data_IF_132367387344
#
_entry.id   IF_132367387344
#
_cell.length_a   1.000
_cell.length_b   1.000
_cell.length_c   1.000
_cell.angle_alpha   90.00
_cell.angle_beta   90.00
_cell.angle_gamma   90.00
#
_symmetry.space_group_name_H-M   'P 1'
#
loop_
_entity.id
_entity.type
_entity.pdbx_description
1 polymer ?
#
# COMPACT_ATOMS: atom_id res chain seq x y z
N UNK A 1 17.26 -1.57 0.13
CA UNK A 1 18.07 -1.64 -1.23
C UNK A 1 16.54 -0.59 -2.32
N UNK A 2 15.36 -1.35 -2.19
CA UNK A 2 13.90 -0.37 -2.69
C UNK A 2 13.90 0.94 -2.23
N UNK A 3 14.03 1.18 -1.06
CA UNK A 3 13.85 2.42 0.09
C UNK A 3 14.70 3.60 -0.98
N UNK A 4 15.94 3.16 -1.38
CA UNK A 4 16.91 4.42 -1.87
C UNK A 4 15.98 4.20 -3.15
N UNK A 5 15.93 3.56 -3.87
CA UNK A 5 15.51 3.08 -5.02
C UNK A 5 14.19 4.24 -5.47
N UNK A 6 13.24 4.26 -4.72
CA UNK A 6 11.62 4.92 -4.51
C UNK A 6 12.33 6.20 -4.33
N UNK A 7 13.09 6.43 -3.81
CA UNK A 7 13.63 8.05 -2.54
C UNK A 7 14.61 8.63 -3.74
N UNK A 8 15.19 7.93 -4.48
CA UNK A 8 15.93 8.87 -6.43
C UNK A 8 15.34 8.89 -7.08
N UNK A 9 13.84 8.16 -7.27
CA UNK A 9 13.32 8.06 -8.49
C UNK A 9 12.19 9.11 -8.95
N UNK A 10 12.25 10.00 -9.51
CA UNK A 10 11.67 11.11 -9.59
C UNK A 10 10.19 10.56 -10.52
N UNK A 11 10.15 9.66 -11.16
CA UNK A 11 9.38 8.29 -11.88
C UNK A 11 8.49 7.88 -11.51
N UNK A 12 6.90 8.30 -10.85
CA UNK A 12 5.73 7.85 -10.87
C UNK A 12 5.58 6.30 -11.40
N UNK A 13 5.34 5.91 -12.16
CA UNK A 13 5.80 4.63 -12.87
C UNK A 13 6.77 3.66 -12.54
N UNK A 14 7.64 4.30 -12.45
CA UNK A 14 8.78 3.34 -12.03
C UNK A 14 8.53 3.08 -10.42
N UNK A 15 8.42 3.49 -9.65
CA UNK A 15 7.96 3.34 -8.16
C UNK A 15 6.75 2.69 -7.90
N UNK A 16 5.73 2.93 -9.00
CA UNK A 16 4.59 1.78 -9.00
C UNK A 16 4.87 0.15 -9.64
N UNK A 17 6.11 0.18 -10.40
CA UNK A 17 6.72 -1.32 -10.49
C UNK A 17 7.78 -1.69 -9.12
N UNK A 18 8.17 -0.57 -8.97
CA UNK A 18 9.36 -1.13 -7.35
C UNK A 18 7.69 -2.18 -6.56
N UNK A 19 7.11 -1.13 -6.20
CA UNK A 19 6.25 -1.41 -5.24
C UNK A 19 5.53 -2.82 -5.94
N UNK A 20 5.30 -2.72 -7.03
CA UNK A 20 4.63 -4.51 -6.97
C UNK A 20 5.40 -5.33 -7.21
N UNK A 21 6.77 -5.11 -7.43
CA UNK A 21 7.89 -5.81 -6.85
C UNK A 21 7.47 -6.60 -5.53
N UNK A 22 7.69 -5.71 -4.89
CA UNK A 22 7.74 -5.70 -3.60
C UNK A 22 6.45 -6.72 -2.67
N UNK A 23 5.18 -5.98 -3.21
CA UNK A 23 3.73 -6.70 -3.17
C UNK A 23 4.07 -8.24 -3.59
N UNK A 24 4.79 -8.55 -5.06
CA UNK A 24 4.83 -10.08 -5.11
C UNK A 24 5.82 -10.80 -4.66
N UNK A 25 6.95 -10.48 -4.19
CA UNK A 25 7.88 -11.09 -3.20
C UNK A 25 7.20 -11.47 -1.79
N UNK A 26 6.47 -10.30 -1.10
CA UNK A 26 5.80 -10.44 0.05
C UNK A 26 4.75 -11.92 0.10
N UNK A 27 4.53 -11.91 -1.61
CA UNK A 27 3.10 -12.90 -1.88
C UNK A 27 3.85 -14.41 -1.84
N UNK A 28 4.94 -14.32 -2.85
CA UNK A 28 5.77 -15.65 -2.87
C UNK A 28 6.29 -16.39 -1.13
N UNK A 29 7.05 -15.47 -0.47
CA UNK A 29 7.22 -15.64 0.77
C UNK A 29 6.43 -16.13 1.71
N UNK A 30 5.37 -15.43 1.37
CA UNK A 30 3.85 -16.25 2.08
C UNK A 30 3.42 -17.63 1.96
N UNK A 31 3.39 -17.69 0.23
CA UNK A 31 2.94 -18.95 -0.40
C UNK A 31 3.89 -20.01 0.61
N UNK A 32 5.06 -19.61 0.18
CA UNK A 32 6.01 -20.69 1.04
C UNK A 32 5.72 -21.39 2.48
N UNK A 33 6.10 -20.04 3.25
CA UNK A 33 5.70 -20.47 4.34
C UNK A 33 4.22 -21.34 4.75
N UNK A 34 3.00 -20.67 4.19
CA UNK A 34 1.98 -22.28 4.05
C UNK A 34 2.28 -23.23 3.27
N UNK A 35 2.79 -23.53 2.44
CA UNK A 35 3.65 -24.99 1.71
C UNK A 35 4.32 -25.48 2.67
N UNK A 36 5.09 -24.85 3.22
CA UNK A 36 6.11 -25.38 4.41
C UNK A 36 5.32 -26.11 5.63
N UNK A 37 4.13 -25.15 6.35
CA UNK A 37 3.32 -25.50 7.80
C UNK A 37 2.46 -27.21 6.49
N UNK A 38 2.07 -26.87 5.51
CA UNK A 38 1.20 -28.37 5.11
C UNK A 38 1.89 -29.48 4.85
N UNK A 39 3.70 -29.20 4.75
CA UNK A 39 4.36 -30.66 4.07
C UNK A 39 5.48 -30.92 5.56
N UNK A 40 4.96 -30.78 6.89
CA UNK A 40 5.63 -30.95 7.88
C UNK A 40 4.70 -32.87 8.27
N UNK A 41 5.19 -33.29 6.84
CA UNK A 41 4.96 -35.15 6.86
C UNK A 41 6.54 -34.95 5.40
N UNK A 42 7.20 -34.94 5.89
CA UNK A 42 8.86 -35.64 5.34
C UNK A 42 9.79 -34.55 4.90
N UNK A 43 10.30 -34.59 5.84
CA UNK A 43 12.10 -34.38 5.84
C UNK A 43 12.83 -32.78 5.38
N UNK A 44 13.99 -32.98 6.30
CA UNK A 44 14.64 -31.41 5.60
C UNK A 44 15.97 -32.16 4.72
N UNK A 45 15.86 -31.00 4.50
CA UNK A 45 17.26 -30.55 3.73
C UNK A 45 17.40 -29.93 2.97
N UNK A 46 18.61 -28.90 3.30
CA UNK A 46 19.48 -27.85 2.52
C UNK A 46 18.76 -26.71 1.27
N UNK A 47 18.48 -25.58 2.56
CA UNK A 47 19.51 -24.48 1.51
C UNK A 47 19.03 -23.17 2.55
N UNK A 48 19.98 -22.77 3.53
CA UNK A 48 19.82 -21.73 4.32
C UNK A 48 20.18 -20.76 3.95
N UNK A 49 19.65 -19.81 2.29
CA UNK A 49 20.22 -18.50 2.26
C UNK A 49 19.57 -18.12 3.43
N UNK A 50 19.95 -17.20 4.28
CA UNK A 50 19.49 -16.41 5.23
C UNK A 50 18.71 -15.21 4.48
N UNK A 51 17.81 -15.20 3.76
CA UNK A 51 17.28 -14.47 3.15
C UNK A 51 15.98 -13.31 4.44
N UNK A 52 16.87 -12.28 4.72
CA UNK A 52 16.05 -11.40 5.54
C UNK A 52 14.63 -11.55 5.01
N UNK A 53 13.59 -11.43 5.76
CA UNK A 53 12.48 -11.74 5.36
C UNK A 53 11.80 -10.48 4.88
N UNK A 54 11.02 -10.13 3.99
CA UNK A 54 10.45 -8.66 3.18
C UNK A 54 9.35 -8.45 4.62
N UNK A 55 8.71 -9.35 4.94
CA UNK A 55 7.78 -8.77 6.25
C UNK A 55 8.11 -8.26 7.32
N UNK A 56 8.65 -7.05 7.58
CA UNK A 56 9.20 -5.97 8.42
C UNK A 56 8.91 -4.48 7.97
N UNK A 57 8.74 -3.54 9.12
CA UNK A 57 7.95 -2.43 9.23
C UNK A 57 8.67 -1.73 7.92
N UNK A 58 9.89 -1.71 7.61
CA UNK A 58 10.44 -1.20 6.58
C UNK A 58 9.19 -0.89 5.30
N UNK A 59 8.59 -2.29 4.83
CA UNK A 59 7.28 -2.03 3.88
C UNK A 59 6.44 -0.82 4.03
N UNK A 60 6.17 -0.73 5.58
CA UNK A 60 5.10 0.55 5.87
C UNK A 60 5.93 1.86 5.22
N UNK A 61 7.06 2.11 5.49
CA UNK A 61 8.01 3.22 5.19
C UNK A 61 7.95 2.95 4.03
N UNK A 62 7.99 1.94 3.07
CA UNK A 62 7.73 2.45 1.49
C UNK A 62 6.35 2.87 1.14
N UNK A 63 5.39 2.92 1.80
CA UNK A 63 3.64 2.85 1.45
C UNK A 63 3.85 4.52 1.73
N UNK A 64 4.62 4.76 2.92
CA UNK A 64 4.03 6.41 3.79
C UNK A 64 5.42 7.84 2.95
N UNK A 65 6.06 6.91 2.12
CA UNK A 65 7.31 7.77 1.05
C UNK A 65 6.24 8.20 -0.29
N UNK A 66 5.40 7.47 -0.31
CA UNK A 66 5.10 7.74 -1.42
C UNK A 66 3.48 8.76 -1.03
N UNK A 67 3.04 8.32 0.18
CA UNK A 67 1.29 9.03 0.17
C UNK A 67 1.63 10.26 1.39
N UNK A 68 2.81 10.23 1.95
CA UNK A 68 3.27 11.08 2.40
C UNK A 68 4.57 11.47 1.91
N UNK A 69 5.02 12.33 0.42
CA UNK A 69 6.10 12.61 0.28
C UNK A 69 7.12 13.62 1.24
N UNK A 70 8.00 13.32 1.37
CA UNK A 70 9.24 13.78 2.24
C UNK A 70 8.97 15.27 2.52
N UNK A 71 8.93 16.09 1.12
CA UNK A 71 9.09 17.39 0.81
C UNK A 71 7.44 17.85 1.64
N UNK A 72 6.55 17.39 1.93
CA UNK A 72 5.50 17.96 2.83
C UNK A 72 4.42 17.74 1.88
N UNK A 73 3.43 17.84 2.39
CA UNK A 73 1.64 17.57 1.30
C UNK A 73 1.64 16.52 1.27
N UNK A 74 0.00 16.85 0.50
CA UNK A 74 -0.07 15.47 -0.68
C UNK A 74 0.39 15.26 -2.18
N UNK A 75 0.31 13.89 -2.23
CA UNK A 75 1.05 13.41 -4.00
C UNK A 75 0.35 14.34 -4.61
N UNK A 76 1.02 14.74 -6.08
CA UNK A 76 0.42 15.60 -7.03
C UNK A 76 -0.77 14.81 -8.09
N UNK A 77 -1.58 15.10 -8.17
CA UNK A 77 -2.45 14.74 -9.28
C UNK A 77 -2.89 15.10 -10.75
N UNK A 78 -2.46 14.95 -11.45
CA UNK A 78 -2.78 13.35 -11.60
C UNK A 78 -1.54 12.44 -12.18
N UNK A 79 -0.51 13.24 -11.88
CA UNK A 79 1.00 12.52 -11.85
C UNK A 79 1.28 11.69 -11.29
N UNK A 80 0.89 11.13 -10.13
CA UNK A 80 1.69 10.16 -8.93
C UNK A 80 0.29 8.93 -8.97
N UNK A 81 -1.00 8.90 -10.17
CA UNK A 81 -1.90 7.99 -10.27
C UNK A 81 -1.21 6.61 -9.77
N UNK A 82 -0.42 6.24 -10.52
CA UNK A 82 0.23 4.85 -10.53
C UNK A 82 0.94 4.43 -9.77
N UNK A 83 1.59 5.54 -8.72
CA UNK A 83 2.42 5.28 -7.73
C UNK A 83 1.25 5.39 -6.30
N UNK A 84 0.46 6.06 -6.28
CA UNK A 84 -0.51 6.09 -5.10
C UNK A 84 -1.10 4.70 -5.32
N UNK A 85 -1.88 4.72 -6.23
CA UNK A 85 -2.62 3.21 -6.72
C UNK A 85 -1.80 1.84 -6.55
N UNK A 86 -0.01 2.11 -6.71
CA UNK A 86 0.16 0.92 -6.31
C UNK A 86 0.58 0.52 -4.76
N UNK A 87 0.90 2.13 -4.12
CA UNK A 87 1.02 1.98 -2.62
C UNK A 87 -0.57 1.81 -1.91
N UNK A 88 -1.61 2.32 -2.40
CA UNK A 88 -2.47 1.68 -1.58
C UNK A 88 -3.27 0.41 -2.00
N UNK A 89 -2.45 -0.23 -2.74
CA UNK A 89 -2.55 -2.16 -2.90
C UNK A 89 -2.11 -2.63 -2.40
N UNK A 90 -0.91 -2.17 -1.71
CA UNK A 90 0.09 -2.97 -1.36
C UNK A 90 0.14 -2.73 0.40
N UNK A 91 -0.35 -1.40 0.75
CA UNK A 91 -0.99 -1.22 2.08
C UNK A 91 -2.35 -2.57 2.34
N UNK A 92 -3.06 -2.17 0.96
CA UNK A 92 -4.53 -3.27 1.28
C UNK A 92 -4.09 -4.72 1.26
N UNK A 93 -2.58 -4.79 0.59
CA UNK A 93 -2.51 -6.83 0.62
C UNK A 93 -1.48 -6.68 2.03
N UNK A 94 -0.97 -6.19 2.49
CA UNK A 94 -0.49 -6.16 3.76
C UNK A 94 -1.47 -6.22 5.08
N UNK A 95 -2.65 -5.42 4.86
CA UNK A 95 -3.34 -5.19 6.08
C UNK A 95 -4.40 -6.59 5.62
N UNK A 96 -5.07 -7.36 4.63
CA UNK A 96 -5.23 -8.61 4.17
C UNK A 96 -4.78 -9.46 4.90
N UNK A 97 -3.38 -9.64 4.30
CA UNK A 97 -2.87 -10.71 4.62
C UNK A 97 -2.27 -10.91 6.26
N UNK A 98 -1.93 -10.09 6.58
CA UNK A 98 -1.27 -10.31 8.12
C UNK A 98 -2.63 -10.70 9.18
N UNK A 99 -3.89 -9.86 8.86
CA UNK A 99 -5.38 -10.24 9.35
C UNK A 99 -5.55 -11.57 9.40
N UNK A 100 -5.28 -12.28 7.94
CA UNK A 100 -5.78 -13.45 7.54
C UNK A 100 -4.61 -14.46 8.45
N UNK A 101 -3.93 -14.49 8.21
CA UNK A 101 -2.75 -15.06 8.87
C UNK A 101 -2.61 -15.13 10.77
N UNK A 102 -3.33 -13.79 10.83
CA UNK A 102 -3.07 -14.32 12.45
C UNK A 102 -1.85 -13.58 12.85
N UNK A 103 -0.91 -12.97 12.08
CA UNK A 103 0.58 -11.64 12.04
C UNK A 103 0.12 -10.54 12.62
N UNK A 104 1.61 -10.37 12.48
CA UNK A 104 1.70 -8.45 12.78
C UNK A 104 3.52 -7.78 12.49
N UNK A 105 3.95 -8.65 11.96
CA UNK A 105 5.57 -8.54 11.46
C UNK A 105 5.77 -7.36 10.91
N UNK A 106 4.84 -6.39 9.90
CA UNK A 106 5.21 -5.16 9.59
C UNK A 106 4.94 -4.35 10.69
N UNK A 107 3.85 -4.45 11.95
CA UNK A 107 3.10 -3.53 12.67
C UNK A 107 1.85 -2.77 11.93
N UNK A 108 0.99 -3.34 11.12
CA UNK A 108 -0.01 -2.37 10.22
C UNK A 108 -0.86 -2.78 11.44
N UNK A 109 -1.23 -4.25 12.06
CA UNK A 109 -2.38 -3.97 12.87
C UNK A 109 -2.29 -3.81 14.39
N UNK A 110 -1.54 -2.77 14.59
CA UNK A 110 -1.00 -2.63 15.66
C UNK A 110 -2.07 -0.97 15.24
N UNK A 111 -2.09 -0.33 16.70
CA UNK A 111 -3.51 0.20 16.93
C UNK A 111 -2.83 1.67 16.40
N UNK A 112 -1.72 1.85 16.68
CA UNK A 112 -0.66 2.91 16.53
C UNK A 112 -0.80 3.13 14.86
N UNK A 113 -0.24 2.35 13.95
CA UNK A 113 0.23 2.05 13.36
C UNK A 113 -1.19 2.09 12.24
N UNK A 114 -2.49 1.97 12.87
CA UNK A 114 -3.64 1.50 12.31
C UNK A 114 -4.06 3.20 11.86
N UNK A 115 -4.34 3.66 13.34
CA UNK A 115 -4.68 5.51 13.38
C UNK A 115 -3.49 6.25 12.75
N UNK A 116 -2.06 6.10 12.36
CA UNK A 116 -1.21 7.00 11.50
C UNK A 116 -2.22 6.58 10.54
N UNK A 117 -1.96 5.50 9.93
CA UNK A 117 -2.35 5.24 8.46
C UNK A 117 -3.76 6.44 8.06
N UNK A 118 -4.31 5.97 9.27
CA UNK A 118 -6.53 6.27 8.88
C UNK A 118 -5.93 8.23 8.77
N UNK A 119 -5.40 8.61 9.95
CA UNK A 119 -5.72 10.36 10.00
C UNK A 119 -4.30 11.11 8.57
N UNK A 120 -3.16 10.62 8.72
CA UNK A 120 -1.86 10.88 8.11
C UNK A 120 -1.83 10.66 7.18
N UNK A 121 -2.61 9.35 6.26
CA UNK A 121 -2.73 8.97 4.83
C UNK A 121 -3.49 8.85 4.01
N UNK A 122 -4.87 8.52 4.72
CA UNK A 122 -5.75 7.84 3.87
C UNK A 122 -6.90 9.38 4.35
N UNK A 123 -7.47 9.74 4.90
CA UNK A 123 -8.23 10.88 5.44
C UNK A 123 -7.87 11.97 4.61
N UNK A 124 -6.66 12.33 4.33
CA UNK A 124 -6.34 13.56 3.77
C UNK A 124 -6.33 13.54 2.22
N UNK A 125 -5.74 12.32 1.87
CA UNK A 125 -5.81 11.69 0.75
C UNK A 125 -7.32 11.79 0.15
N UNK A 126 -8.54 10.74 0.63
CA UNK A 126 -9.90 11.22 0.81
C UNK A 126 -10.02 12.52 0.26
N UNK A 127 -9.74 13.35 0.99
CA UNK A 127 -10.24 15.40 1.29
C UNK A 127 -9.73 15.99 -0.62
N UNK A 128 -8.10 15.16 -0.81
CA UNK A 128 -7.87 15.68 -1.86
C UNK A 128 -8.65 14.91 -3.40
N UNK A 129 -8.57 14.16 -2.93
CA UNK A 129 -9.31 13.24 -4.50
C UNK A 129 -10.78 13.51 -4.30
N UNK A 130 -11.86 14.15 -3.28
CA UNK A 130 -13.13 14.20 -3.41
C UNK A 130 -13.10 16.01 -4.15
N UNK A 131 -11.90 16.57 -3.85
CA UNK A 131 -11.78 18.06 -4.17
C UNK A 131 -11.59 18.55 -5.39
N UNK A 132 -10.76 17.32 -6.26
CA UNK A 132 -10.37 17.07 -7.31
C UNK A 132 -11.91 16.76 -8.39
N UNK A 133 -11.84 15.93 -7.76
CA UNK A 133 -13.58 15.22 -8.44
C UNK A 133 -14.53 16.23 -8.21
N UNK A 134 -14.81 17.10 -7.09
CA UNK A 134 -15.64 18.02 -7.70
C UNK A 134 -15.67 19.08 -8.43
N UNK A 135 -14.14 19.68 -8.43
CA UNK A 135 -13.71 20.75 -9.55
C UNK A 135 -14.02 20.52 -10.57
N UNK A 136 -13.52 19.17 -11.28
CA UNK A 136 -13.90 18.38 -12.32
C UNK A 136 -15.24 18.17 -13.40
N UNK A 137 -16.04 18.14 -12.08
CA UNK A 137 -17.80 17.73 -11.98
C UNK A 137 -18.28 19.03 -12.74
N UNK A 138 -18.22 19.83 -13.01
CA UNK A 138 -18.50 21.14 -13.86
C UNK A 138 -18.01 21.69 -15.09
N UNK A 139 -16.46 21.00 -15.52
CA UNK A 139 -16.08 21.02 -16.83
C UNK A 139 -16.07 20.24 -17.66
N UNK A 140 -16.87 20.92 -18.71
CA UNK A 140 -16.99 19.94 -20.12
C UNK A 140 -16.55 19.55 -20.62
N UNK A 141 -14.66 19.93 -20.45
CA UNK A 141 -13.27 18.88 -21.50
C UNK A 141 -13.20 17.95 -21.12
N UNK A 142 -13.03 17.66 -21.95
CA UNK A 142 -12.24 16.23 -22.59
C UNK A 142 -11.02 15.80 -21.24
N UNK A 143 -10.04 17.35 -21.28
CA UNK A 143 -9.43 16.69 -20.18
C UNK A 143 -9.85 16.43 -18.30
N UNK A 144 -10.56 16.88 -17.98
CA UNK A 144 -11.64 16.74 -16.92
C UNK A 144 -12.23 15.19 -16.77
N UNK A 145 -12.70 14.84 -17.75
CA UNK A 145 -13.23 13.38 -17.98
C UNK A 145 -11.97 12.37 -17.83
N UNK A 146 -10.80 12.73 -18.42
CA UNK A 146 -9.68 12.10 -18.42
C UNK A 146 -9.11 11.46 -16.98
N UNK A 147 -9.30 12.62 -16.31
CA UNK A 147 -8.42 13.04 -14.98
C UNK A 147 -9.54 12.15 -13.79
N UNK A 148 -11.13 12.39 -14.38
CA UNK A 148 -11.92 11.52 -13.55
C UNK A 148 -11.76 9.77 -13.71
N UNK A 149 -11.59 9.48 -14.76
CA UNK A 149 -11.09 7.88 -15.30
C UNK A 149 -10.36 7.49 -14.97
N UNK A 150 -8.79 8.16 -14.88
CA UNK A 150 -7.58 7.89 -13.80
C UNK A 150 -7.97 7.98 -12.76
N UNK A 151 -8.49 8.83 -11.99
CA UNK A 151 -8.95 8.72 -10.36
C UNK A 151 -9.67 7.56 -9.75
N UNK A 152 -10.58 7.11 -10.75
CA UNK A 152 -11.97 6.03 -10.35
C UNK A 152 -10.92 4.72 -9.87
N UNK A 153 -10.17 4.28 -10.37
CA UNK A 153 -9.31 3.00 -9.52
C UNK A 153 -8.75 3.48 -8.06
N UNK A 154 -8.01 4.53 -8.41
CA UNK A 154 -7.52 5.28 -6.77
C UNK A 154 -8.44 5.26 -5.76
N UNK A 155 -9.52 6.17 -6.08
CA UNK A 155 -10.54 6.12 -4.92
C UNK A 155 -11.03 4.80 -4.26
N UNK A 156 -11.41 3.96 -5.52
CA UNK A 156 -12.19 2.66 -4.94
C UNK A 156 -11.02 2.18 -4.31
N UNK A 157 -9.61 1.59 -4.17
CA UNK A 157 -8.93 1.12 -3.59
C UNK A 157 -8.56 2.33 -1.94
N UNK A 158 -8.52 3.62 -2.23
CA UNK A 158 -8.38 4.20 -0.56
C UNK A 158 -9.57 3.77 0.06
N UNK A 159 -11.03 3.90 -0.39
CA UNK A 159 -12.45 3.86 0.54
C UNK A 159 -12.23 2.39 0.86
N UNK A 160 -12.21 1.37 0.09
CA UNK A 160 -11.31 0.10 0.55
C UNK A 160 -10.33 -0.13 1.88
N UNK A 161 -9.28 0.66 1.65
CA UNK A 161 -8.35 0.79 3.04
C UNK A 161 -9.12 1.50 4.30
N UNK A 162 -9.77 3.04 3.76
CA UNK A 162 -10.79 3.00 5.09
C UNK A 162 -11.47 2.38 5.72
N UNK A 163 -12.04 1.55 5.12
CA UNK A 163 -13.31 0.24 5.47
C UNK A 163 -12.14 -0.49 6.16
N UNK A 164 -11.65 -1.23 6.22
CA UNK A 164 -10.54 -2.54 6.82
C UNK A 164 -9.89 -2.06 7.65
N UNK A 165 -9.21 -0.21 7.62
CA UNK A 165 -8.58 0.11 9.06
C UNK A 165 -9.50 0.56 10.10
N UNK A 166 -10.85 1.19 9.60
CA UNK A 166 -11.85 1.31 10.39
C UNK A 166 -12.49 0.29 11.14
N UNK A 167 -12.91 -1.25 10.35
CA UNK A 167 -12.93 -2.63 10.76
C UNK A 167 -11.98 -2.77 11.99
N UNK A 168 -10.98 -2.49 11.65
CA UNK A 168 -9.61 -3.49 12.48
C UNK A 168 -9.36 -2.37 13.75
N UNK A 169 -9.97 -0.95 13.54
CA UNK A 169 -10.27 -0.13 14.69
C UNK A 169 -10.90 -0.41 16.17
N UNK A 170 -12.07 -0.50 15.22
CA UNK A 170 -13.28 -0.82 15.95
C UNK A 170 -13.17 -2.38 16.84
N UNK A 171 -12.48 -3.46 16.27
CA UNK A 171 -11.96 -4.50 17.35
C UNK A 171 -10.82 -4.23 18.17
N UNK A 172 -10.22 -3.19 18.15
CA UNK A 172 -9.36 -2.64 19.14
C UNK A 172 -9.72 -1.86 20.25
N UNK A 173 -11.26 -1.41 20.03
CA UNK A 173 -11.48 -0.50 21.52
C UNK A 173 -12.64 -1.16 21.91
#
# INVERSE_FOLDING_TARGET
MVQALIARTDSPSMIAILLDLVRRELHTENCQAISLCNHDVLQAENNASSTISLWNAGVLELVELVLRPPKGGSPSFPEHVDSVSASLNLYRFILLTESAGKTNYTGVLSKSNLWKAYNEWLLPLRTLLTGIIADNKNDSDQLAFEIECALCPVVMVLYRCIELVEEKLRHLT
#
